data_IF_576316025627
#
_entry.id   IF_576316025627
#
_cell.length_a   1.000
_cell.length_b   1.000
_cell.length_c   1.000
_cell.angle_alpha   90.00
_cell.angle_beta   90.00
_cell.angle_gamma   90.00
#
_symmetry.space_group_name_H-M   'P 1'
#
loop_
_entity.id
_entity.type
_entity.pdbx_description
1 polymer ?
#
# COMPACT_ATOMS: atom_id res chain seq x y z
N UNK A 1 -11.41 12.78 -20.76
CA UNK A 1 -11.55 11.58 -19.70
C UNK A 1 -11.79 12.15 -18.49
N UNK A 2 -12.64 11.83 -17.89
CA UNK A 2 -12.88 11.71 -16.95
C UNK A 2 -11.24 10.99 -15.72
N UNK A 3 -10.33 11.25 -14.64
CA UNK A 3 -9.75 10.64 -14.08
C UNK A 3 -10.86 9.04 -13.16
N UNK A 4 -10.33 7.98 -13.11
CA UNK A 4 -10.88 7.09 -11.94
C UNK A 4 -11.26 7.65 -11.08
N UNK A 5 -12.08 8.15 -10.37
CA UNK A 5 -12.26 7.97 -8.52
C UNK A 5 -12.04 6.64 -8.06
N UNK A 6 -10.75 6.99 -6.54
CA UNK A 6 -10.74 6.06 -6.02
C UNK A 6 -11.23 4.22 -6.01
N UNK A 7 -12.75 4.74 -5.64
CA UNK A 7 -12.96 3.55 -5.76
C UNK A 7 -13.07 2.46 -7.07
N UNK A 8 -13.05 3.58 -8.00
CA UNK A 8 -13.06 2.73 -9.66
C UNK A 8 -12.21 2.24 -9.85
N UNK A 9 -10.97 2.86 -9.16
CA UNK A 9 -9.31 1.93 -9.24
C UNK A 9 -9.22 1.00 -8.44
N UNK A 10 -9.76 0.76 -7.21
CA UNK A 10 -10.00 -0.80 -6.50
C UNK A 10 -10.90 -1.39 -7.23
N UNK A 11 -11.88 -1.01 -8.09
CA UNK A 11 -12.43 -1.98 -8.24
C UNK A 11 -11.96 -2.68 -9.96
N UNK A 12 -11.50 -1.91 -10.21
CA UNK A 12 -10.44 -2.67 -11.60
C UNK A 12 -9.31 -2.87 -11.24
N UNK A 13 -8.70 -2.80 -10.20
CA UNK A 13 -7.56 -3.61 -9.53
C UNK A 13 -8.00 -5.26 -8.94
N UNK A 14 -8.98 -4.88 -8.11
CA UNK A 14 -9.83 -6.41 -8.03
C UNK A 14 -9.92 -7.46 -9.43
N UNK A 15 -10.77 -6.47 -10.43
CA UNK A 15 -10.98 -7.39 -11.61
C UNK A 15 -9.65 -7.89 -12.61
N UNK A 16 -8.66 -7.07 -12.33
CA UNK A 16 -7.83 -7.43 -12.83
C UNK A 16 -6.66 -8.55 -12.66
N UNK A 17 -5.99 -9.32 -13.60
CA UNK A 17 -5.16 -10.23 -13.53
C UNK A 17 -3.69 -9.69 -12.72
N UNK A 18 -3.41 -10.91 -11.94
CA UNK A 18 -2.23 -10.35 -11.58
C UNK A 18 -1.30 -9.92 -12.20
N UNK A 19 -0.18 -9.08 -12.79
CA UNK A 19 0.70 -8.66 -13.41
C UNK A 19 2.01 -9.57 -13.27
N UNK A 20 3.03 -10.01 -13.99
CA UNK A 20 4.17 -10.68 -14.52
C UNK A 20 5.16 -9.34 -13.27
N UNK A 21 4.85 -8.70 -13.04
CA UNK A 21 5.73 -7.67 -12.43
C UNK A 21 4.89 -6.44 -11.43
N UNK A 22 4.75 -6.31 -10.34
CA UNK A 22 4.01 -5.97 -9.78
C UNK A 22 3.57 -4.65 -9.68
N UNK A 23 4.92 -3.67 -9.96
CA UNK A 23 4.61 -2.50 -10.33
C UNK A 23 5.48 -1.76 -10.84
N UNK A 24 5.82 -0.45 -11.41
CA UNK A 24 6.58 0.32 -11.83
C UNK A 24 7.45 0.89 -11.21
N UNK A 25 8.24 1.78 -10.84
CA UNK A 25 9.42 2.31 -10.32
C UNK A 25 8.07 3.69 -9.93
N UNK A 26 7.63 4.10 -8.69
CA UNK A 26 7.04 5.90 -8.60
C UNK A 26 8.41 6.43 -8.68
N UNK A 27 8.11 7.34 -9.70
CA UNK A 27 9.40 8.40 -9.99
C UNK A 27 9.32 9.40 -9.36
N UNK A 28 8.19 10.03 -7.92
CA UNK A 28 8.71 10.99 -7.00
C UNK A 28 7.89 10.82 -6.24
N UNK A 29 8.86 11.14 -5.05
CA UNK A 29 7.95 11.62 -3.73
C UNK A 29 7.85 10.85 -2.47
N UNK A 30 8.33 9.52 -2.88
CA UNK A 30 8.38 8.44 -1.91
C UNK A 30 9.66 7.81 -1.34
N UNK A 31 9.75 7.60 -0.30
CA UNK A 31 11.11 7.45 0.30
C UNK A 31 11.32 5.69 -0.34
N UNK A 32 13.03 5.70 -0.82
CA UNK A 32 13.54 4.72 -1.46
C UNK A 32 13.02 2.82 -0.67
N UNK A 33 12.73 2.97 0.23
CA UNK A 33 12.15 2.09 1.13
C UNK A 33 10.45 1.92 0.66
N UNK A 34 9.86 2.17 0.52
CA UNK A 34 8.14 2.62 0.07
C UNK A 34 8.39 2.17 -1.95
N UNK A 35 9.43 2.72 -2.25
CA UNK A 35 9.80 2.06 -3.56
C UNK A 35 9.82 0.47 -3.67
N UNK A 36 10.50 -0.14 -2.86
CA UNK A 36 10.70 -1.62 -2.09
C UNK A 36 9.01 -1.90 -2.52
N UNK A 37 8.17 -1.49 -1.32
CA UNK A 37 6.59 -1.68 -1.50
C UNK A 37 6.17 -1.98 -2.22
N UNK A 38 6.36 -0.68 -3.70
CA UNK A 38 5.83 -1.18 -4.76
C UNK A 38 6.33 -2.05 -6.21
N UNK A 39 7.72 -2.44 -5.92
CA UNK A 39 8.01 -3.24 -7.30
C UNK A 39 8.81 -4.37 -6.47
N UNK A 40 8.78 -4.88 -4.87
CA UNK A 40 8.97 -6.19 -5.00
C UNK A 40 8.42 -7.22 -4.08
N UNK A 41 8.50 -8.21 -4.03
CA UNK A 41 7.65 -9.11 -3.49
C UNK A 41 6.70 -9.85 -4.32
N UNK A 42 5.62 -10.69 -3.71
CA UNK A 42 4.80 -12.31 -4.74
C UNK A 42 3.98 -11.20 -5.06
N UNK A 43 3.55 -11.93 -6.28
CA UNK A 43 2.62 -11.26 -7.49
C UNK A 43 1.43 -11.25 -6.67
N UNK A 44 1.21 -9.53 -7.03
CA UNK A 44 0.00 -8.57 -6.01
C UNK A 44 0.10 -7.90 -7.39
N UNK A 45 -1.50 -7.19 -6.83
CA UNK A 45 -1.90 -5.73 -7.69
C UNK A 45 -1.84 -4.59 -6.78
N UNK A 46 -1.41 -3.58 -6.96
CA UNK A 46 -1.06 -2.40 -6.03
C UNK A 46 -1.33 -0.99 -6.74
N UNK A 47 -2.16 -0.27 -6.05
CA UNK A 47 -2.31 1.00 -6.35
C UNK A 47 -1.70 2.28 -5.55
N UNK A 48 -1.52 3.25 -5.80
CA UNK A 48 -1.27 4.55 -5.13
C UNK A 48 -2.95 5.42 -5.41
N UNK A 49 -3.98 5.53 -4.47
CA UNK A 49 -5.04 5.91 -4.58
C UNK A 49 -5.13 7.59 -4.17
N UNK A 50 -4.12 7.56 -3.61
CA UNK A 50 -3.99 9.46 -3.20
C UNK A 50 -2.45 9.40 -2.79
N UNK A 51 -1.67 10.66 -2.98
CA UNK A 51 -0.65 11.20 -2.36
C UNK A 51 -0.43 12.61 -2.34
N UNK A 52 0.01 12.71 -1.38
CA UNK A 52 0.01 13.97 -0.83
C UNK A 52 1.61 14.61 -0.18
N UNK A 53 2.40 13.81 -0.48
CA UNK A 53 3.62 13.63 0.31
C UNK A 53 4.42 14.98 0.30
N UNK A 54 5.36 15.60 1.20
CA UNK A 54 5.78 16.54 0.92
C UNK A 54 7.43 16.59 1.04
N UNK A 55 8.01 17.75 0.84
CA UNK A 55 9.97 17.88 1.01
C UNK A 55 10.06 19.38 1.41
N UNK A 56 10.42 19.56 2.34
CA UNK A 56 10.53 20.90 3.02
C UNK A 56 11.75 21.60 2.87
N UNK A 57 12.89 20.47 2.50
CA UNK A 57 14.25 21.21 2.11
C UNK A 57 14.08 21.41 0.95
N UNK A 58 12.93 20.94 -0.31
CA UNK A 58 12.79 21.23 -1.50
C UNK A 58 11.95 22.04 -1.70
N UNK A 59 10.67 21.94 -0.74
CA UNK A 59 9.80 23.39 -1.02
C UNK A 59 9.99 24.36 0.13
N UNK A 60 10.31 25.42 -0.28
CA UNK A 60 10.01 26.89 0.96
C UNK A 60 9.39 27.18 1.12
N UNK A 61 8.27 26.85 0.04
CA UNK A 61 6.57 27.79 0.67
C UNK A 61 6.03 26.40 1.40
N UNK A 62 6.50 25.28 1.78
CA UNK A 62 5.94 24.21 2.41
C UNK A 62 6.16 24.19 4.09
N UNK A 63 4.86 24.57 4.55
CA UNK A 63 4.53 24.60 6.53
C UNK A 63 4.45 23.31 6.60
N UNK A 64 4.40 23.42 8.32
CA UNK A 64 4.01 22.20 9.20
C UNK A 64 2.30 21.98 9.10
N UNK A 65 1.75 23.47 9.05
CA UNK A 65 0.33 24.07 8.54
C UNK A 65 -0.06 22.87 7.22
N UNK A 66 0.69 23.10 6.34
CA UNK A 66 0.42 22.24 4.86
C UNK A 66 0.78 20.81 5.54
N UNK A 67 1.35 20.31 6.00
CA UNK A 67 1.28 18.90 6.58
C UNK A 67 0.80 18.35 6.89
N UNK A 68 -0.11 19.19 7.91
CA UNK A 68 -1.61 18.78 8.62
C UNK A 68 -2.66 18.38 7.93
N UNK A 69 -2.55 19.55 7.02
CA UNK A 69 -4.11 19.62 5.86
C UNK A 69 -3.56 18.64 5.06
N UNK A 70 -2.59 18.11 4.67
CA UNK A 70 -2.09 17.32 3.66
C UNK A 70 -2.50 15.86 4.60
N UNK A 71 -2.31 15.39 5.39
CA UNK A 71 -2.24 14.45 6.23
C UNK A 71 -4.20 14.24 6.52
N UNK A 72 -4.68 15.57 6.95
CA UNK A 72 -6.24 15.20 6.77
C UNK A 72 -6.59 14.98 5.63
N UNK A 73 -6.37 15.57 4.47
CA UNK A 73 -6.99 14.94 2.96
C UNK A 73 -6.52 13.50 2.69
N UNK A 74 -5.18 13.10 3.47
CA UNK A 74 -4.87 11.39 2.94
C UNK A 74 -6.37 10.73 3.90
N UNK A 75 -6.37 11.06 4.88
CA UNK A 75 -7.11 10.62 6.20
C UNK A 75 -8.60 10.36 5.47
N UNK A 76 -8.95 11.64 4.69
CA UNK A 76 -10.60 11.54 4.12
C UNK A 76 -10.33 10.76 3.25
N UNK A 77 -10.10 10.38 2.14
CA UNK A 77 -9.68 9.61 1.05
C UNK A 77 -9.76 8.39 1.72
N UNK A 78 -9.01 7.76 2.25
CA UNK A 78 -8.81 6.44 3.20
C UNK A 78 -10.11 5.62 4.45
N UNK A 79 -10.55 6.82 4.90
CA UNK A 79 -11.97 6.68 5.40
C UNK A 79 -13.37 7.00 3.83
N UNK A 80 -13.49 7.49 3.59
CA UNK A 80 -14.14 7.55 2.14
C UNK A 80 -14.36 6.32 1.63
N UNK A 81 -13.03 5.59 1.29
CA UNK A 81 -12.76 4.10 0.41
C UNK A 81 -12.97 3.12 1.21
N UNK A 82 -13.05 3.56 2.75
CA UNK A 82 -13.20 2.18 3.93
C UNK A 82 -14.71 2.21 3.67
N UNK A 83 -15.24 3.27 3.89
CA UNK A 83 -17.12 3.58 3.24
C UNK A 83 -17.43 2.95 2.70
N UNK A 84 -17.14 3.13 1.75
CA UNK A 84 -17.95 2.50 0.03
C UNK A 84 -17.55 1.24 -0.24
N UNK A 85 -16.48 0.99 0.10
CA UNK A 85 -15.70 -0.60 0.02
C UNK A 85 -16.68 -1.88 1.37
N UNK A 86 -16.31 -1.51 2.46
CA UNK A 86 -17.63 -1.76 3.13
C UNK A 86 -19.27 -2.37 2.89
N UNK A 87 -19.44 -1.00 2.26
CA UNK A 87 -20.82 -1.11 1.53
C UNK A 87 -21.36 -1.96 0.28
N UNK A 88 -20.01 -1.79 -0.25
CA UNK A 88 -19.62 -2.99 -1.73
C UNK A 88 -19.68 -4.66 -1.30
N UNK A 89 -18.85 -4.82 -0.57
CA UNK A 89 -18.34 -6.37 0.18
C UNK A 89 -19.23 -6.89 0.80
N UNK A 90 -20.44 -6.56 1.50
CA UNK A 90 -20.78 -6.87 2.50
C UNK A 90 -20.19 -7.38 3.32
N UNK A 91 -19.42 -7.76 3.88
CA UNK A 91 -18.27 -8.65 4.84
C UNK A 91 -17.41 -7.23 6.01
N UNK A 92 -17.81 -7.51 7.09
CA UNK A 92 -17.04 -7.02 7.91
C UNK A 92 -15.58 -6.97 7.71
N UNK A 93 -14.97 -5.75 7.47
CA UNK A 93 -13.17 -5.63 7.46
C UNK A 93 -12.69 -6.05 8.80
N UNK A 94 -11.49 -6.70 8.62
CA UNK A 94 -10.81 -6.69 9.72
C UNK A 94 -10.19 -5.14 9.86
N UNK A 95 -10.46 -4.40 11.28
CA UNK A 95 -9.39 -3.48 11.64
C UNK A 95 -8.37 -4.07 12.73
N UNK A 96 -7.60 -5.32 12.43
CA UNK A 96 -7.05 -6.31 13.03
C UNK A 96 -5.40 -5.01 13.43
N UNK A 97 -4.69 -5.43 14.57
CA UNK A 97 -3.91 -5.13 14.86
C UNK A 97 -2.28 -6.05 15.00
N UNK A 98 -3.26 -6.99 14.15
CA UNK A 98 -2.48 -8.43 13.88
C UNK A 98 -2.75 -8.86 12.19
N UNK A 99 -1.70 -9.06 11.37
CA UNK A 99 -2.38 -9.53 9.74
C UNK A 99 -2.95 -11.33 9.94
N UNK A 100 -3.89 -11.41 8.70
CA UNK A 100 -4.44 -12.75 9.00
C UNK A 100 -3.74 -13.96 8.91
N UNK A 101 -4.06 -14.95 9.16
CA UNK A 101 -2.64 -15.79 9.54
C UNK A 101 -2.28 -16.71 8.03
N UNK A 102 -3.09 -17.05 7.52
CA UNK A 102 -3.08 -17.60 5.70
C UNK A 102 -2.88 -16.18 4.66
N UNK A 103 -2.41 -14.98 5.13
CA UNK A 103 -2.11 -14.23 4.54
C UNK A 103 -0.52 -14.20 4.61
N UNK A 104 0.52 -14.50 3.55
CA UNK A 104 1.64 -15.15 3.62
C UNK A 104 2.81 -14.26 3.65
N UNK A 105 3.20 -14.37 5.17
CA UNK A 105 3.57 -13.15 5.73
C UNK A 105 5.04 -13.91 6.33
N UNK A 106 6.22 -13.55 5.80
CA UNK A 106 7.51 -13.82 6.12
C UNK A 106 8.32 -12.79 7.16
N UNK A 107 8.35 -12.95 8.08
CA UNK A 107 8.87 -11.81 9.15
C UNK A 107 10.66 -11.79 9.19
N UNK A 108 10.97 -12.56 8.11
CA UNK A 108 12.57 -12.50 7.76
C UNK A 108 12.81 -12.00 6.33
N UNK A 109 12.05 -11.45 5.66
CA UNK A 109 12.50 -10.52 4.29
C UNK A 109 13.51 -9.46 4.89
N UNK A 110 14.61 -9.53 4.07
CA UNK A 110 15.70 -8.34 3.99
C UNK A 110 16.67 -8.32 2.73
N UNK A 111 15.68 -7.21 2.21
CA UNK A 111 15.77 -6.97 1.12
C UNK A 111 16.62 -5.39 0.70
N UNK A 112 17.45 -4.99 1.38
CA UNK A 112 18.45 -3.73 1.03
C UNK A 112 19.28 -4.04 -0.17
N UNK A 113 19.64 -5.41 -0.37
CA UNK A 113 20.74 -5.69 -1.30
C UNK A 113 19.98 -5.92 -2.80
N UNK A 114 18.61 -6.16 -2.86
CA UNK A 114 17.75 -6.32 -4.15
C UNK A 114 16.44 -5.40 -4.77
N UNK A 115 16.97 -4.43 -4.73
CA UNK A 115 15.94 -3.20 -5.20
C UNK A 115 15.82 -4.01 -6.50
N UNK A 116 16.19 -4.45 -7.33
CA UNK A 116 16.08 -4.70 -8.51
C UNK A 116 15.98 -6.08 -8.70
N UNK A 117 15.45 -6.83 -7.51
CA UNK A 117 15.30 -8.70 -8.03
C UNK A 117 13.43 -8.91 -7.53
N UNK A 118 12.90 -8.62 -8.67
CA UNK A 118 11.54 -9.16 -9.02
C UNK A 118 12.04 -10.54 -8.47
N UNK A 119 11.03 -10.86 -7.05
CA UNK A 119 10.80 -12.64 -7.17
C UNK A 119 10.02 -12.88 -8.02
N UNK A 120 10.31 -13.90 -9.33
CA UNK A 120 9.77 -14.31 -10.21
C UNK A 120 9.41 -15.43 -9.77
N UNK A 121 9.70 -16.22 -9.20
CA UNK A 121 8.79 -17.31 -8.49
C UNK A 121 8.01 -17.03 -7.20
N UNK A 122 6.49 -17.04 -7.05
CA UNK A 122 5.75 -16.72 -6.10
C UNK A 122 6.31 -17.44 -4.82
N UNK A 123 7.09 -17.76 -4.60
CA UNK A 123 7.67 -18.72 -3.24
C UNK A 123 8.00 -18.23 -2.44
N UNK A 124 8.42 -16.41 -2.83
CA UNK A 124 8.39 -16.02 -1.07
C UNK A 124 6.64 -16.26 -0.07
N UNK A 125 6.82 -16.24 0.77
CA UNK A 125 6.52 -15.44 1.77
C UNK A 125 6.87 -14.16 2.27
N UNK A 126 5.87 -13.32 2.20
CA UNK A 126 5.92 -11.99 2.27
C UNK A 126 5.41 -10.93 3.10
N UNK A 127 5.86 -10.38 3.95
CA UNK A 127 5.06 -9.54 4.73
C UNK A 127 4.91 -7.76 4.08
N UNK A 128 4.25 -7.51 4.10
CA UNK A 128 3.99 -5.70 4.55
C UNK A 128 4.91 -5.49 5.96
N UNK A 129 5.62 -6.55 6.30
CA UNK A 129 6.58 -5.84 7.48
C UNK A 129 7.92 -6.35 7.40
N UNK A 130 8.98 -5.71 6.79
CA UNK A 130 10.27 -6.41 6.31
C UNK A 130 10.74 -4.70 6.42
N UNK A 131 12.77 -5.14 6.98
CA UNK A 131 13.54 -4.32 6.64
C UNK A 131 13.77 -3.76 5.31
N UNK A 132 13.39 -2.21 4.94
CA UNK A 132 13.31 -1.32 3.83
C UNK A 132 12.03 -1.55 3.27
N UNK A 133 11.31 -2.27 3.95
CA UNK A 133 9.69 -2.69 3.04
C UNK A 133 8.90 -2.13 4.45
N UNK A 134 7.32 -2.12 4.23
CA UNK A 134 6.33 -1.50 4.27
C UNK A 134 5.99 -1.12 5.86
N UNK A 135 6.93 -1.38 6.86
CA UNK A 135 7.21 -1.52 7.86
C UNK A 135 7.86 -0.45 8.66
N UNK A 136 9.12 -0.22 7.86
CA UNK A 136 9.51 1.03 8.33
C UNK A 136 9.02 2.67 7.41
N UNK A 137 7.83 2.54 6.95
CA UNK A 137 6.85 3.04 6.80
C UNK A 137 5.35 2.97 7.94
N UNK A 138 5.73 3.92 8.69
CA UNK A 138 4.82 3.58 9.89
C UNK A 138 3.37 3.88 9.16
N UNK A 139 2.50 2.41 8.79
CA UNK A 139 1.25 2.53 8.79
C UNK A 139 0.77 2.59 9.89
N UNK A 140 0.23 4.20 10.00
CA UNK A 140 -1.31 4.86 10.97
C UNK A 140 -2.17 3.98 10.91
N UNK A 141 -2.90 3.47 9.96
CA UNK A 141 -4.26 2.99 9.45
C UNK A 141 -4.23 2.37 8.26
N UNK A 142 -4.42 0.47 8.88
CA UNK A 142 -4.93 -0.26 7.33
C UNK A 142 -6.79 -1.22 7.76
N UNK A 143 -6.85 -1.70 6.70
CA UNK A 143 -8.23 -2.29 6.89
C UNK A 143 -8.14 -3.46 6.04
N UNK A 144 -8.13 -4.79 6.28
CA UNK A 144 -8.11 -5.88 5.48
C UNK A 144 -9.40 -6.31 5.06
N UNK A 145 -9.71 -6.55 4.02
CA UNK A 145 -11.01 -7.60 3.70
C UNK A 145 -10.56 -8.99 3.21
N UNK A 146 -11.34 -9.81 3.24
CA UNK A 146 -11.26 -11.57 3.16
C UNK A 146 -11.82 -11.58 1.60
N UNK A 147 -11.96 -11.72 0.20
CA UNK A 147 -12.16 -11.81 -0.68
C UNK A 147 -12.45 -13.10 -1.10
N UNK A 148 -12.10 -14.09 -0.28
CA UNK A 148 -12.12 -15.52 -0.37
C UNK A 148 -11.09 -16.57 -0.77
N UNK A 149 -10.02 -15.87 -2.30
CA UNK A 149 -9.00 -16.46 -2.56
C UNK A 149 -7.84 -15.09 -2.41
N UNK A 150 -8.40 -14.13 -2.25
CA UNK A 150 -7.76 -13.28 -2.07
C UNK A 150 -7.80 -12.30 -0.95
N UNK A 151 -6.82 -11.31 -0.21
CA UNK A 151 -6.97 -10.44 0.69
C UNK A 151 -7.16 -8.94 -0.33
N UNK A 152 -7.92 -7.83 0.30
CA UNK A 152 -7.98 -6.80 0.14
C UNK A 152 -7.18 -5.82 1.00
N UNK A 153 -6.18 -5.20 0.99
CA UNK A 153 -5.52 -4.65 1.99
C UNK A 153 -5.52 -2.94 1.53
N UNK A 154 -6.51 -2.22 2.24
CA UNK A 154 -6.53 -0.54 2.21
C UNK A 154 -5.50 0.21 3.54
N UNK A 155 -4.95 0.81 2.75
CA UNK A 155 -3.89 1.08 4.17
C UNK A 155 -3.62 2.79 3.77
N UNK A 156 -3.40 3.38 4.97
CA UNK A 156 -3.00 4.97 4.80
C UNK A 156 -1.80 5.04 5.90
N UNK A 157 -0.73 5.74 5.54
CA UNK A 157 0.95 6.33 5.67
C UNK A 157 0.46 7.37 5.75
N UNK A 158 1.07 7.61 7.01
CA UNK A 158 1.53 9.31 7.88
C UNK A 158 3.44 8.62 8.16
N UNK A 159 4.14 9.74 7.71
CA UNK A 159 6.03 9.00 7.89
C UNK A 159 6.50 10.89 8.17
N UNK A 160 6.43 11.13 9.13
CA UNK A 160 7.55 12.27 9.64
C UNK A 160 9.04 11.78 8.92
N UNK A 161 9.98 12.11 8.19
CA UNK A 161 11.08 12.05 7.71
C UNK A 161 11.63 13.67 7.95
N UNK A 162 13.18 13.26 7.73
CA UNK A 162 14.07 14.36 8.39
C UNK A 162 14.11 15.57 7.32
N UNK A 163 13.64 16.12 7.19
CA UNK A 163 12.75 17.22 6.33
C UNK A 163 11.86 17.15 5.25
N UNK A 164 11.43 15.78 5.35
CA UNK A 164 10.18 15.64 4.34
C UNK A 164 9.18 14.65 4.55
N UNK A 165 7.93 14.55 4.12
CA UNK A 165 7.03 13.79 5.17
C UNK A 165 6.15 13.36 3.78
N UNK A 166 5.85 11.65 4.34
CA UNK A 166 4.83 10.98 3.13
C UNK A 166 3.50 10.89 3.76
N UNK A 167 2.68 11.24 2.94
CA UNK A 167 0.96 10.86 2.79
C UNK A 167 -0.08 10.45 1.99
N UNK A 168 -0.18 8.97 2.19
CA UNK A 168 -0.29 8.68 0.88
C UNK A 168 -1.53 7.50 1.77
N UNK A 169 -2.35 7.16 0.50
CA UNK A 169 -3.17 5.57 0.63
C UNK A 169 -3.20 4.52 -0.31
N UNK A 170 -2.99 4.55 -0.35
CA UNK A 170 -2.88 2.88 -1.22
C UNK A 170 -3.85 1.74 -1.28
N UNK A 171 -4.10 0.58 -2.11
CA UNK A 171 -4.45 -0.95 -1.81
C UNK A 171 -3.59 -1.71 -2.61
N UNK A 172 -3.99 -2.61 -2.05
CA UNK A 172 -3.05 -3.72 -2.60
C UNK A 172 -3.70 -5.19 -2.29
N UNK A 173 -3.75 -5.75 -3.49
CA UNK A 173 -4.92 -7.30 -3.56
C UNK A 173 -3.66 -8.47 -3.98
N UNK A 174 -3.68 -9.66 -2.64
CA UNK A 174 -2.84 -10.38 -2.27
C UNK A 174 -3.58 -11.89 -2.65
N UNK A 175 -3.13 -12.65 -3.54
CA UNK A 175 -3.66 -14.12 -3.70
C UNK A 175 -3.12 -14.65 -1.65
N UNK A 176 -4.33 -15.86 -1.06
CA UNK A 176 -3.80 -16.06 -0.07
C UNK A 176 -3.12 -17.21 0.01
N UNK A 177 -2.17 -17.96 0.87
CA UNK A 177 -0.80 -19.07 0.81
C UNK A 177 -2.13 -20.63 0.32
N UNK A 178 -1.28 -21.13 -0.53
CA UNK A 178 -1.92 -22.58 -1.12
C UNK A 178 -3.12 -22.66 -2.10
N UNK A 179 -3.46 -21.10 -2.47
CA UNK A 179 -4.46 -20.38 -3.55
C UNK A 179 -3.22 -21.30 -5.41
N UNK A 180 -3.48 -22.03 -6.05
CA UNK A 180 -3.34 -22.36 -7.01
C UNK A 180 -3.30 -20.88 -8.02
N UNK A 181 -1.46 -21.23 -8.51
CA UNK A 181 -1.25 -19.70 -9.27
C UNK A 181 -1.54 -20.53 -10.77
#
# INVERSE_FOLDING_TARGET
MTQPTPLDMVRQLVAAPYPDRIGDVLLYGIHESDHNFFRNGPRRKIAVLHDESGDFEQDADLTAEDQIEREIANLAVFKAVTEEMSAWLSDRPSEADAWPPDMPISQDFDDDEREDEALEDGSGTWTPSYEGGYHEAEIDRRVVWDLGDEYLVLFCQEMPGDGNFVCATGVCVLPKDGVGR
#
